data_IF_617661651627
#
_entry.id   IF_617661651627
#
_cell.length_a   1.000
_cell.length_b   1.000
_cell.length_c   1.000
_cell.angle_alpha   90.00
_cell.angle_beta   90.00
_cell.angle_gamma   90.00
#
_symmetry.space_group_name_H-M   'P 1'
#
loop_
_entity.id
_entity.type
_entity.pdbx_description
1 polymer ?
#
# COMPACT_ATOMS: atom_id res chain seq x y z
N UNK A 1 52.46 -29.83 -34.05
CA UNK A 1 53.53 -29.02 -33.39
C UNK A 1 52.71 -27.55 -33.10
N UNK A 2 52.55 -28.20 -31.47
CA UNK A 2 53.36 -28.11 -30.86
C UNK A 2 53.02 -26.72 -30.00
N UNK A 3 52.88 -26.18 -28.79
CA UNK A 3 52.36 -26.58 -27.51
C UNK A 3 52.01 -25.09 -26.56
N UNK A 4 50.72 -24.79 -25.83
CA UNK A 4 50.98 -23.95 -24.96
C UNK A 4 50.64 -24.32 -23.67
N UNK A 5 51.53 -25.23 -22.70
CA UNK A 5 51.53 -25.05 -21.61
C UNK A 5 50.42 -24.42 -20.44
N UNK A 6 50.49 -25.76 -20.06
CA UNK A 6 49.16 -25.41 -18.18
C UNK A 6 50.26 -25.11 -17.29
N UNK A 7 50.13 -24.57 -16.42
CA UNK A 7 50.13 -24.40 -14.91
C UNK A 7 49.38 -23.67 -14.11
N UNK A 8 49.30 -23.71 -12.65
CA UNK A 8 48.01 -23.39 -11.98
C UNK A 8 48.41 -23.07 -10.87
N UNK A 9 47.16 -23.24 -10.11
CA UNK A 9 47.19 -23.13 -8.35
C UNK A 9 46.67 -21.95 -7.68
N UNK A 10 45.51 -21.73 -7.46
CA UNK A 10 44.57 -21.18 -6.46
C UNK A 10 44.26 -21.99 -5.41
N UNK A 11 44.60 -21.74 -4.23
CA UNK A 11 44.63 -21.93 -2.94
C UNK A 11 43.07 -22.23 -2.25
N UNK A 12 42.49 -23.52 -1.98
CA UNK A 12 41.50 -23.72 -1.24
C UNK A 12 41.51 -23.12 0.34
N UNK A 13 40.79 -22.11 0.70
CA UNK A 13 40.12 -21.65 1.57
C UNK A 13 39.10 -22.06 2.40
N UNK A 14 39.74 -23.51 3.14
CA UNK A 14 39.00 -24.27 4.04
C UNK A 14 38.49 -23.45 5.20
N UNK A 15 37.28 -23.10 5.30
CA UNK A 15 36.99 -22.17 6.77
C UNK A 15 36.66 -23.37 7.67
N UNK A 16 36.93 -23.78 8.36
CA UNK A 16 36.43 -24.97 9.39
C UNK A 16 35.46 -24.10 10.47
N UNK A 17 33.68 -24.88 10.16
CA UNK A 17 32.31 -24.28 11.32
C UNK A 17 33.26 -25.14 12.47
N UNK A 18 33.32 -23.95 14.06
CA UNK A 18 33.13 -24.63 15.19
C UNK A 18 31.47 -25.08 15.31
N UNK A 19 31.54 -26.83 15.40
CA UNK A 19 29.99 -27.10 15.95
C UNK A 19 29.94 -26.68 17.55
N UNK A 20 28.40 -26.45 18.22
CA UNK A 20 28.43 -26.01 18.83
C UNK A 20 26.49 -26.93 19.27
N UNK A 21 26.62 -27.90 20.17
CA UNK A 21 25.35 -28.77 20.71
C UNK A 21 24.25 -27.47 21.54
N UNK A 22 23.19 -28.08 21.28
CA UNK A 22 22.23 -28.02 22.06
C UNK A 22 22.45 -27.30 23.58
N UNK A 23 21.46 -26.21 23.83
CA UNK A 23 20.60 -26.45 25.16
C UNK A 23 19.15 -26.11 24.74
N UNK A 24 18.33 -26.68 25.00
CA UNK A 24 16.89 -26.30 24.90
C UNK A 24 16.46 -25.62 26.91
N UNK A 25 15.94 -24.32 26.73
CA UNK A 25 14.49 -24.57 27.80
C UNK A 25 13.47 -22.96 27.96
N UNK A 26 12.46 -23.68 27.76
CA UNK A 26 11.48 -22.78 28.41
C UNK A 26 11.03 -21.14 27.71
N UNK A 27 9.86 -21.58 26.90
CA UNK A 27 8.73 -20.88 26.47
C UNK A 27 7.50 -20.18 27.43
N UNK A 28 7.85 -19.34 28.02
CA UNK A 28 6.81 -18.97 29.16
C UNK A 28 5.98 -18.22 28.22
N UNK A 29 4.38 -18.84 27.99
CA UNK A 29 3.24 -18.00 27.52
C UNK A 29 3.23 -16.44 28.78
N UNK A 30 3.41 -15.94 27.54
CA UNK A 30 3.05 -13.80 28.33
C UNK A 30 1.43 -14.14 27.73
N UNK A 31 0.53 -13.47 28.70
CA UNK A 31 -1.07 -12.60 28.45
C UNK A 31 -0.97 -12.11 27.86
N UNK A 32 -2.18 -11.21 26.97
CA UNK A 32 -2.19 -10.29 26.13
C UNK A 32 -2.68 -8.72 26.99
N UNK A 33 -2.16 -8.82 28.30
CA UNK A 33 -3.11 -7.82 29.02
C UNK A 33 -1.70 -6.54 29.07
N UNK A 34 -1.01 -6.45 29.05
CA UNK A 34 0.27 -5.52 29.34
C UNK A 34 0.48 -4.30 27.95
N UNK A 35 -0.41 -4.12 27.66
CA UNK A 35 -0.15 -3.32 26.29
C UNK A 35 -0.69 -1.84 26.76
N UNK A 36 -1.64 -1.74 27.25
CA UNK A 36 -2.26 -0.28 28.20
C UNK A 36 -1.20 0.29 29.30
N UNK A 37 -0.28 -0.80 29.77
CA UNK A 37 0.26 -0.06 30.93
C UNK A 37 1.73 0.28 30.71
N UNK A 38 2.01 0.12 29.47
CA UNK A 38 3.32 0.59 28.99
C UNK A 38 3.31 2.44 28.44
N UNK A 39 2.07 2.58 28.38
CA UNK A 39 2.54 3.50 27.31
C UNK A 39 1.83 4.57 28.57
N UNK A 40 1.44 3.99 29.87
CA UNK A 40 1.07 5.10 31.03
C UNK A 40 2.29 5.66 31.79
N UNK A 41 3.46 4.84 31.30
CA UNK A 41 4.70 4.31 32.18
C UNK A 41 6.04 5.20 31.96
N UNK A 42 5.86 5.99 30.30
CA UNK A 42 6.86 6.72 29.98
C UNK A 42 6.59 8.55 30.47
N UNK A 43 5.92 8.63 30.90
CA UNK A 43 5.61 10.23 30.94
C UNK A 43 6.24 10.75 32.07
N UNK A 44 7.61 10.32 32.74
CA UNK A 44 7.59 10.81 34.62
C UNK A 44 9.47 10.54 34.41
N UNK A 45 10.08 10.31 33.34
CA UNK A 45 11.71 9.94 33.45
C UNK A 45 12.15 10.88 32.64
N UNK A 46 12.81 12.50 32.49
CA UNK A 46 13.70 13.22 32.55
C UNK A 46 13.67 14.74 33.12
N UNK A 47 14.50 14.61 34.02
CA UNK A 47 15.13 16.00 34.76
C UNK A 47 16.21 15.94 35.22
N UNK A 48 16.79 16.23 34.97
CA UNK A 48 18.87 16.42 35.71
C UNK A 48 19.53 16.79 33.86
N UNK A 49 19.45 17.80 34.01
CA UNK A 49 20.91 18.06 32.75
C UNK A 49 20.91 19.26 32.44
N UNK A 50 22.49 19.67 32.64
CA UNK A 50 22.66 21.07 32.09
C UNK A 50 22.75 22.03 30.47
N UNK A 51 21.96 22.92 31.16
CA UNK A 51 21.90 24.07 29.99
C UNK A 51 23.04 24.38 29.07
N UNK A 52 22.71 23.54 27.93
CA UNK A 52 23.51 24.39 26.66
C UNK A 52 22.17 25.13 26.08
N UNK A 53 21.98 26.39 25.59
CA UNK A 53 21.10 27.40 25.24
C UNK A 53 21.02 26.59 23.51
N UNK A 54 19.92 26.17 23.06
CA UNK A 54 19.56 25.73 21.67
C UNK A 54 19.19 26.95 21.14
N UNK A 55 20.42 27.12 19.36
CA UNK A 55 19.39 27.67 18.85
C UNK A 55 17.70 27.25 18.86
N UNK A 56 17.07 28.33 18.22
CA UNK A 56 15.60 28.38 17.92
C UNK A 56 15.53 27.45 16.68
N UNK A 57 15.45 26.05 16.79
CA UNK A 57 14.74 25.66 15.88
C UNK A 57 13.69 26.63 14.55
N UNK A 58 14.29 27.11 13.54
CA UNK A 58 13.26 27.79 12.04
C UNK A 58 12.23 27.25 12.25
N UNK A 59 11.25 27.87 13.17
CA UNK A 59 9.81 26.93 12.84
C UNK A 59 9.52 27.56 11.43
N UNK A 60 9.61 26.34 10.49
CA UNK A 60 8.68 26.09 9.50
C UNK A 60 7.47 26.15 9.33
N UNK A 61 6.52 27.36 8.24
CA UNK A 61 5.41 27.62 8.31
C UNK A 61 4.62 25.92 7.87
N UNK A 62 3.84 25.91 9.06
CA UNK A 62 3.05 24.57 9.06
C UNK A 62 2.13 24.71 7.72
N UNK A 63 2.27 24.25 7.13
CA UNK A 63 1.23 24.41 5.21
C UNK A 63 0.23 23.79 6.00
N UNK A 64 -0.92 24.61 5.87
CA UNK A 64 -2.65 23.95 5.87
C UNK A 64 -2.56 22.34 5.68
N UNK A 65 -2.76 21.35 6.28
CA UNK A 65 -2.51 20.01 5.80
C UNK A 65 -3.86 19.99 5.01
N UNK A 66 -3.09 19.29 3.58
CA UNK A 66 -4.10 18.60 2.52
C UNK A 66 -5.52 18.66 3.03
N UNK A 67 -6.72 19.02 2.37
CA UNK A 67 -7.64 18.87 2.83
C UNK A 67 -8.09 16.96 2.39
N UNK A 68 -8.03 16.19 3.17
CA UNK A 68 -7.66 14.90 3.17
C UNK A 68 -9.12 14.63 2.30
N UNK A 69 -9.04 13.61 1.21
CA UNK A 69 -10.27 12.83 0.88
C UNK A 69 -12.02 13.36 1.49
N UNK A 70 -12.23 14.43 0.38
CA UNK A 70 -13.74 14.79 2.17
C UNK A 70 -15.17 13.88 1.55
N UNK A 71 -14.57 12.16 1.41
CA UNK A 71 -15.82 10.98 1.03
C UNK A 71 -15.43 10.43 2.30
N UNK A 72 -14.75 10.43 2.87
CA UNK A 72 -14.59 9.11 3.75
C UNK A 72 -15.14 10.04 5.23
N UNK A 73 -16.04 9.17 6.24
CA UNK A 73 -16.45 9.54 7.22
C UNK A 73 -15.70 10.65 7.72
N UNK A 74 -16.01 11.45 8.32
CA UNK A 74 -15.11 12.74 8.66
C UNK A 74 -14.70 12.56 9.94
N UNK A 75 -15.12 11.95 10.67
CA UNK A 75 -14.94 11.63 12.12
C UNK A 75 -13.76 10.74 12.51
N UNK A 76 -13.72 9.58 11.73
CA UNK A 76 -13.14 8.24 11.85
C UNK A 76 -11.40 8.61 11.02
N UNK A 77 -11.71 9.26 9.97
CA UNK A 77 -9.92 9.19 9.51
C UNK A 77 -9.06 10.13 10.10
N UNK A 78 -9.51 11.02 10.85
CA UNK A 78 -9.03 12.35 11.93
C UNK A 78 -8.23 11.45 12.90
N UNK A 79 -8.97 10.82 13.60
CA UNK A 79 -8.24 10.00 14.50
C UNK A 79 -7.07 8.95 14.41
N UNK A 80 -7.10 8.62 13.38
CA UNK A 80 -6.69 7.54 12.18
C UNK A 80 -4.96 7.85 12.61
N UNK A 81 -5.20 9.15 12.34
CA UNK A 81 -4.21 10.10 11.75
C UNK A 81 -3.50 11.31 12.83
N UNK A 82 -3.92 10.77 14.06
CA UNK A 82 -3.15 11.17 15.22
C UNK A 82 -1.76 11.04 15.45
N UNK A 83 -0.81 12.37 15.80
CA UNK A 83 0.72 11.98 15.75
C UNK A 83 0.63 10.76 17.20
N UNK A 84 -0.19 10.45 18.21
CA UNK A 84 -0.60 9.06 18.58
C UNK A 84 0.12 7.86 17.95
N UNK A 85 -0.92 7.69 17.65
CA UNK A 85 -1.38 6.59 16.32
C UNK A 85 -0.25 6.70 15.30
N UNK A 86 0.44 7.18 14.85
CA UNK A 86 1.94 7.53 13.68
C UNK A 86 2.14 6.44 14.59
N UNK A 87 2.53 7.60 15.50
CA UNK A 87 3.92 6.70 16.36
C UNK A 87 4.15 5.46 16.89
N UNK A 88 2.50 4.95 17.42
CA UNK A 88 2.93 3.42 17.47
C UNK A 88 2.76 2.71 16.50
N UNK A 89 2.33 3.35 15.18
CA UNK A 89 2.55 2.57 13.57
C UNK A 89 4.11 2.45 13.46
N UNK A 90 4.53 3.44 13.56
CA UNK A 90 5.97 3.21 13.18
C UNK A 90 6.92 2.27 14.08
N UNK A 91 6.31 2.34 15.66
CA UNK A 91 6.98 1.37 16.84
C UNK A 91 6.28 -0.03 16.02
N UNK A 92 5.36 -0.34 16.05
CA UNK A 92 5.39 -1.32 15.89
C UNK A 92 5.41 -2.05 14.23
N UNK A 93 5.78 -1.40 13.34
CA UNK A 93 6.29 -1.50 11.71
C UNK A 93 7.98 -1.74 11.89
N UNK A 94 8.68 -1.21 13.21
CA UNK A 94 9.99 -1.09 12.96
C UNK A 94 10.78 -0.21 12.48
N UNK A 95 9.76 1.16 12.51
CA UNK A 95 10.57 2.29 11.90
C UNK A 95 11.18 3.57 12.91
N UNK A 96 11.33 3.04 14.06
CA UNK A 96 12.28 3.10 15.00
C UNK A 96 13.22 3.06 15.44
N UNK A 97 14.03 2.46 14.53
CA UNK A 97 15.64 1.60 14.90
C UNK A 97 15.95 3.26 14.05
N UNK A 98 17.56 2.95 14.06
CA UNK A 98 17.99 3.75 13.91
C UNK A 98 18.27 4.32 12.25
N UNK A 99 19.09 2.99 11.93
CA UNK A 99 19.05 3.27 10.27
C UNK A 99 17.74 3.57 9.70
N UNK A 100 16.21 2.84 9.67
CA UNK A 100 15.20 3.53 9.41
C UNK A 100 14.67 4.94 9.69
N UNK A 101 15.39 5.59 10.56
CA UNK A 101 15.54 6.81 10.43
C UNK A 101 16.18 7.85 9.92
N UNK A 102 17.54 7.14 9.81
CA UNK A 102 18.25 8.05 9.19
C UNK A 102 17.84 7.68 7.77
N UNK A 103 17.06 6.88 6.77
CA UNK A 103 16.80 6.83 5.77
C UNK A 103 15.51 7.78 5.63
N UNK A 104 14.62 7.76 6.38
CA UNK A 104 13.68 8.41 6.51
C UNK A 104 13.78 10.02 6.35
N UNK A 105 14.69 10.10 6.91
CA UNK A 105 14.81 11.62 6.97
C UNK A 105 15.77 12.51 6.30
N UNK A 106 16.52 11.29 5.54
CA UNK A 106 17.28 11.78 3.81
C UNK A 106 16.50 11.72 3.09
N UNK A 107 15.18 10.85 3.36
CA UNK A 107 14.14 10.93 1.57
C UNK A 107 13.24 11.70 2.10
N UNK A 108 12.41 11.98 0.79
CA UNK A 108 11.30 12.67 0.43
C UNK A 108 10.13 11.38 -0.33
N UNK A 109 9.46 11.14 0.61
CA UNK A 109 8.15 10.12 0.12
C UNK A 109 6.66 10.70 -0.75
N UNK A 110 7.02 10.14 -1.63
CA UNK A 110 5.46 10.72 -2.80
C UNK A 110 4.59 9.24 -3.21
N UNK A 111 3.51 9.80 -3.27
CA UNK A 111 2.23 8.57 -4.07
C UNK A 111 2.51 8.83 -5.51
N UNK A 112 2.21 7.88 -6.29
CA UNK A 112 2.09 7.84 -7.93
C UNK A 112 0.71 7.65 -7.63
N UNK A 113 -0.02 7.47 -6.38
CA UNK A 113 -1.79 7.54 -7.16
C UNK A 113 -2.38 6.17 -7.25
N UNK A 114 -3.50 6.52 -8.13
CA UNK A 114 -4.23 5.58 -8.36
C UNK A 114 -5.61 4.34 -7.46
N UNK A 115 -5.00 4.68 -6.38
CA UNK A 115 -5.53 4.22 -5.05
C UNK A 115 -5.51 5.17 -3.98
N UNK A 116 -6.66 5.95 -3.64
CA UNK A 116 -6.64 6.75 -2.80
C UNK A 116 -6.33 6.73 -1.28
N UNK A 117 -5.68 5.50 -1.02
CA UNK A 117 -5.25 4.85 0.36
C UNK A 117 -3.49 5.17 0.25
N UNK A 118 -3.21 5.21 -0.86
CA UNK A 118 -1.34 5.25 -1.19
C UNK A 118 -1.14 6.98 -0.12
N UNK A 119 -1.55 7.55 -0.16
CA UNK A 119 -1.25 8.96 0.63
C UNK A 119 -1.48 8.80 1.75
N UNK A 120 -3.05 8.61 2.66
CA UNK A 120 -3.17 8.40 3.69
C UNK A 120 -2.57 7.52 4.65
N UNK A 121 -1.91 6.53 4.01
CA UNK A 121 -0.53 5.70 4.52
C UNK A 121 0.64 6.25 4.42
N UNK A 122 1.29 7.33 3.76
CA UNK A 122 2.21 7.58 4.22
C UNK A 122 1.71 8.85 5.27
N UNK A 123 1.16 9.23 5.28
CA UNK A 123 0.76 10.19 5.87
C UNK A 123 0.36 9.33 7.63
N UNK A 124 -0.21 7.96 7.62
CA UNK A 124 -0.29 7.67 8.74
C UNK A 124 0.74 7.05 9.67
N UNK A 125 1.79 6.82 8.73
CA UNK A 125 3.45 6.92 8.99
C UNK A 125 3.87 7.80 9.64
N UNK A 126 3.55 8.90 9.15
CA UNK A 126 4.43 10.41 9.20
C UNK A 126 5.26 10.59 8.07
N UNK A 127 5.02 10.15 6.86
CA UNK A 127 6.21 10.20 6.03
C UNK A 127 6.16 11.29 4.87
N UNK A 128 5.06 11.62 4.74
CA UNK A 128 3.95 12.40 3.74
C UNK A 128 3.82 13.90 4.26
N UNK A 129 4.61 15.05 4.53
CA UNK A 129 3.98 16.34 4.88
C UNK A 129 3.69 17.07 3.77
N UNK A 130 3.67 16.79 2.48
CA UNK A 130 3.33 17.67 1.38
C UNK A 130 2.04 17.26 0.47
N UNK A 131 1.50 17.85 -0.58
CA UNK A 131 0.77 17.51 -1.04
C UNK A 131 1.42 16.73 -2.80
N UNK A 132 1.50 16.03 -3.24
CA UNK A 132 1.54 15.34 -4.94
C UNK A 132 0.99 15.26 -5.89
N UNK A 133 1.22 15.63 -6.84
CA UNK A 133 -0.02 15.42 -8.34
C UNK A 133 -0.62 14.54 -8.67
N UNK A 134 -0.16 13.52 -8.14
CA UNK A 134 -1.10 12.07 -7.76
C UNK A 134 -1.60 11.62 -6.38
N UNK A 135 -1.94 12.79 -5.38
CA UNK A 135 -1.97 11.78 -4.34
C UNK A 135 -3.24 11.46 -4.06
N UNK A 136 -4.13 12.15 -5.17
CA UNK A 136 -6.01 12.00 -5.20
C UNK A 136 -6.28 11.79 -6.21
N UNK A 137 -5.07 11.59 -7.63
CA UNK A 137 -5.54 10.88 -8.64
C UNK A 137 -5.67 9.68 -9.09
N UNK A 138 -6.70 9.19 -9.97
CA UNK A 138 -6.10 7.99 -10.48
C UNK A 138 -5.80 8.13 -11.66
N UNK A 139 -4.78 7.70 -12.39
CA UNK A 139 -4.05 7.69 -13.34
C UNK A 139 -3.36 5.45 -13.95
N UNK A 140 -3.24 5.96 -14.92
CA UNK A 140 -2.73 4.59 -15.60
C UNK A 140 -0.55 4.78 -15.47
N UNK A 141 -0.48 3.59 -15.41
CA UNK A 141 1.01 3.86 -15.32
C UNK A 141 1.58 4.34 -16.48
N UNK A 142 0.96 4.38 -17.33
CA UNK A 142 1.57 4.63 -19.13
C UNK A 142 1.03 6.07 -19.29
N UNK A 143 0.31 6.60 -17.99
CA UNK A 143 -0.04 8.02 -18.14
C UNK A 143 0.76 8.79 -16.88
N UNK A 144 1.67 8.40 -16.03
CA UNK A 144 2.30 8.64 -15.41
C UNK A 144 3.57 8.71 -15.95
N UNK A 145 4.21 8.09 -16.42
CA UNK A 145 5.18 7.66 -17.31
C UNK A 145 5.33 8.57 -18.70
N UNK A 146 4.20 8.86 -19.13
CA UNK A 146 4.34 10.09 -20.02
C UNK A 146 4.10 11.57 -19.48
N UNK A 147 4.28 11.96 -17.86
CA UNK A 147 4.25 12.89 -17.32
C UNK A 147 5.57 12.99 -17.04
N UNK A 148 6.66 12.19 -16.53
CA UNK A 148 7.96 12.64 -16.41
C UNK A 148 8.40 12.34 -17.63
N UNK A 149 8.35 11.81 -18.96
CA UNK A 149 8.65 11.88 -19.90
C UNK A 149 8.63 13.06 -20.81
N UNK A 150 7.42 14.05 -20.49
CA UNK A 150 6.95 15.34 -21.19
C UNK A 150 7.33 16.57 -20.33
N UNK A 151 8.61 16.20 -18.84
CA UNK A 151 8.29 17.41 -17.98
C UNK A 151 6.88 17.92 -17.69
N UNK A 152 5.90 16.83 -17.43
CA UNK A 152 4.64 17.60 -17.12
C UNK A 152 3.97 18.60 -17.89
N UNK A 153 4.89 18.99 -19.27
CA UNK A 153 4.84 20.00 -20.14
C UNK A 153 3.41 20.16 -20.83
N UNK A 154 2.79 18.90 -21.31
CA UNK A 154 1.71 18.80 -22.33
C UNK A 154 0.59 18.55 -21.20
N UNK A 155 0.56 18.56 -20.09
CA UNK A 155 0.02 18.66 -19.30
C UNK A 155 -0.62 20.25 -19.00
N UNK A 156 -0.29 21.17 -19.47
CA UNK A 156 -0.67 22.89 -19.19
C UNK A 156 -2.14 23.04 -19.99
N UNK A 157 -2.84 23.56 -18.91
CA UNK A 157 -4.57 23.77 -19.55
C UNK A 157 -4.82 24.65 -20.43
N UNK A 158 -4.55 24.54 -21.38
CA UNK A 158 -4.92 25.84 -22.33
C UNK A 158 -5.90 26.93 -21.64
N UNK A 159 -6.17 27.81 -21.53
CA UNK A 159 -6.59 28.90 -20.71
C UNK A 159 -7.90 28.97 -21.08
N UNK A 160 -8.66 28.92 -21.33
CA UNK A 160 -10.08 29.13 -21.37
C UNK A 160 -11.20 28.23 -21.21
N UNK A 161 -10.57 27.12 -20.86
CA UNK A 161 -12.03 26.34 -20.14
C UNK A 161 -12.23 25.31 -19.00
N UNK A 162 -12.23 25.05 -17.96
CA UNK A 162 -12.55 24.01 -16.45
C UNK A 162 -13.21 22.67 -17.59
N UNK A 163 -12.47 22.57 -18.65
CA UNK A 163 -13.12 20.97 -18.87
C UNK A 163 -11.84 20.42 -18.07
N UNK A 164 -12.68 19.21 -17.63
CA UNK A 164 -11.85 18.11 -16.57
C UNK A 164 -10.78 17.87 -17.60
N UNK A 165 -9.35 18.18 -17.56
CA UNK A 165 -8.78 17.74 -18.40
C UNK A 165 -8.29 16.12 -18.77
N UNK A 166 -9.09 15.54 -19.55
CA UNK A 166 -8.56 14.30 -20.30
C UNK A 166 -7.66 14.49 -20.74
N UNK A 167 -6.68 14.82 -19.99
CA UNK A 167 -5.03 15.35 -20.90
C UNK A 167 -4.42 13.67 -21.07
N UNK A 168 -3.94 13.83 -22.23
CA UNK A 168 -3.52 12.68 -22.85
C UNK A 168 -2.82 11.88 -21.92
N UNK A 169 -2.57 12.16 -20.86
CA UNK A 169 -1.82 10.98 -20.08
C UNK A 169 -2.93 10.14 -19.77
N UNK A 170 -4.05 10.31 -20.12
CA UNK A 170 -4.96 9.13 -19.45
C UNK A 170 -5.68 9.13 -17.82
N UNK A 171 -5.89 9.73 -17.05
CA UNK A 171 -6.47 10.07 -16.05
C UNK A 171 -7.17 11.52 -15.69
N UNK A 172 -7.95 11.75 -14.80
CA UNK A 172 -8.94 12.61 -14.71
C UNK A 172 -8.67 13.03 -13.24
N UNK A 173 -7.92 14.95 -13.80
CA UNK A 173 -7.87 16.03 -12.46
C UNK A 173 -9.08 16.19 -11.78
N UNK A 174 -9.01 16.00 -10.57
CA UNK A 174 -10.29 16.59 -10.01
C UNK A 174 -9.95 18.04 -9.85
N UNK A 175 -10.92 18.99 -10.58
CA UNK A 175 -10.85 20.22 -10.49
C UNK A 175 -11.91 21.16 -9.56
N UNK A 176 -12.24 21.25 -7.84
CA UNK A 176 -13.23 21.75 -7.20
C UNK A 176 -12.46 23.20 -7.15
N UNK A 177 -10.95 23.04 -6.61
CA UNK A 177 -10.62 24.13 -5.47
C UNK A 177 -9.06 24.60 -5.72
N UNK A 178 -8.25 23.19 -6.46
CA UNK A 178 -6.73 23.89 -6.25
C UNK A 178 -6.39 24.49 -7.58
N UNK A 179 -5.46 25.73 -7.68
CA UNK A 179 -5.37 26.93 -8.03
C UNK A 179 -4.23 26.01 -9.50
N UNK A 180 -4.26 26.29 -10.84
CA UNK A 180 -3.03 26.06 -11.71
C UNK A 180 -2.11 26.08 -10.78
N UNK A 181 -1.87 27.16 -9.97
CA UNK A 181 -0.52 27.62 -9.41
C UNK A 181 -0.08 26.23 -8.17
N UNK A 182 -1.34 26.22 -7.74
CA UNK A 182 -0.70 24.64 -6.73
C UNK A 182 -0.59 23.74 -6.97
N UNK A 183 -1.20 23.30 -7.98
CA UNK A 183 -0.91 21.95 -8.87
C UNK A 183 0.70 22.02 -9.79
N UNK A 184 1.08 23.60 -10.14
CA UNK A 184 2.61 23.64 -10.92
C UNK A 184 3.52 23.78 -9.35
N UNK A 185 2.87 24.14 -8.45
CA UNK A 185 3.92 24.12 -7.27
C UNK A 185 4.41 22.44 -6.55
N UNK A 186 3.43 21.68 -6.91
CA UNK A 186 3.10 20.34 -5.99
C UNK A 186 4.16 19.70 -7.62
N UNK A 187 4.02 19.74 -8.47
CA UNK A 187 5.27 19.42 -9.76
C UNK A 187 6.20 19.76 -9.76
N UNK A 188 6.74 20.89 -8.95
CA UNK A 188 8.12 21.72 -9.11
C UNK A 188 8.82 20.77 -7.59
N UNK A 189 7.80 20.88 -6.66
CA UNK A 189 8.29 19.88 -5.38
C UNK A 189 8.75 18.43 -6.32
N UNK A 190 7.93 18.02 -6.67
CA UNK A 190 8.34 16.88 -7.53
C UNK A 190 9.56 16.51 -7.92
N UNK A 191 9.51 17.08 -8.99
CA UNK A 191 10.66 17.43 -9.69
C UNK A 191 12.43 18.33 -9.48
N UNK A 192 12.27 18.47 -7.79
CA UNK A 192 13.14 18.72 -6.70
C UNK A 192 13.64 20.57 -7.39
N UNK A 193 12.58 21.14 -8.07
CA UNK A 193 12.26 22.59 -8.21
C UNK A 193 11.45 23.54 -6.62
N UNK A 194 12.32 23.85 -6.03
CA UNK A 194 11.98 24.86 -4.91
C UNK A 194 11.99 24.42 -3.66
N UNK A 195 11.05 24.22 -2.74
CA UNK A 195 10.81 23.04 -1.53
C UNK A 195 11.69 21.94 -1.24
N UNK A 196 11.91 20.94 -2.32
CA UNK A 196 12.55 19.84 -2.08
C UNK A 196 13.68 19.97 -3.04
N UNK A 197 15.25 19.63 -2.10
CA UNK A 197 16.42 19.63 -3.50
C UNK A 197 16.61 18.82 -4.70
N UNK A 198 16.46 18.93 -5.48
CA UNK A 198 16.59 17.88 -6.60
C UNK A 198 17.83 16.78 -6.14
N UNK A 199 18.98 16.74 -5.45
CA UNK A 199 19.76 15.79 -4.95
C UNK A 199 19.07 15.04 -4.00
N UNK A 200 17.67 15.49 -2.93
CA UNK A 200 17.29 14.91 -1.57
C UNK A 200 16.56 13.42 -2.32
N UNK A 201 16.95 12.21 -1.81
CA UNK A 201 16.42 10.99 -2.29
C UNK A 201 15.07 11.25 -2.40
N UNK A 202 14.48 10.18 -3.28
CA UNK A 202 13.20 10.10 -3.53
C UNK A 202 12.16 8.89 -3.90
N UNK A 203 11.39 8.40 -2.74
CA UNK A 203 10.66 7.39 -2.58
C UNK A 203 9.83 7.10 -2.86
N UNK A 204 9.12 7.10 -4.14
CA UNK A 204 7.45 6.36 -4.49
C UNK A 204 6.84 4.81 -4.64
N UNK A 205 5.65 5.41 -4.11
CA UNK A 205 5.06 4.77 -3.96
C UNK A 205 3.65 4.51 -4.85
N UNK A 206 3.15 3.20 -5.71
CA UNK A 206 2.45 3.67 -6.63
C UNK A 206 1.69 1.99 -6.52
N UNK A 207 0.04 1.87 -6.46
CA UNK A 207 -0.50 1.21 -6.70
C UNK A 207 -0.78 0.56 -8.01
N UNK A 208 -0.71 -0.41 -8.68
CA UNK A 208 -1.16 -1.03 -10.09
C UNK A 208 -2.43 -0.60 -10.27
N UNK A 209 -2.88 -0.21 -11.37
CA UNK A 209 -4.31 -0.02 -11.27
C UNK A 209 -4.71 -1.41 -11.97
N UNK A 210 -4.17 -2.12 -12.70
CA UNK A 210 -4.10 -3.83 -12.62
C UNK A 210 -2.82 -4.45 -12.90
N UNK A 211 -3.40 -5.88 -12.63
CA UNK A 211 -2.10 -6.91 -12.81
C UNK A 211 -1.03 -6.42 -14.00
N UNK A 212 -1.71 -6.23 -15.46
CA UNK A 212 -0.71 -6.39 -16.64
C UNK A 212 0.11 -4.60 -15.94
N UNK A 213 -0.38 -3.64 -15.51
CA UNK A 213 0.36 -2.96 -15.25
C UNK A 213 2.03 -3.25 -14.28
N UNK A 214 2.25 -4.33 -13.50
CA UNK A 214 3.43 -4.91 -13.60
C UNK A 214 4.74 -4.60 -14.29
N UNK A 215 4.70 -5.22 -15.80
CA UNK A 215 5.52 -5.25 -16.71
C UNK A 215 5.92 -3.35 -17.23
N UNK A 216 5.15 -2.59 -17.01
CA UNK A 216 5.22 -1.47 -16.83
C UNK A 216 6.24 -0.57 -15.82
N UNK A 217 6.86 -1.18 -14.73
CA UNK A 217 7.31 -0.55 -13.54
C UNK A 217 8.44 -0.58 -14.12
N UNK A 218 9.58 -1.50 -14.78
CA UNK A 218 10.94 -0.74 -15.42
C UNK A 218 10.74 0.21 -15.64
N UNK A 219 9.69 0.38 -16.77
CA UNK A 219 9.70 1.58 -18.06
C UNK A 219 9.33 3.11 -16.75
N UNK A 220 8.61 2.82 -16.12
CA UNK A 220 8.02 4.10 -15.00
C UNK A 220 9.42 4.11 -14.21
N UNK A 221 10.27 3.64 -13.68
CA UNK A 221 11.26 2.93 -12.68
C UNK A 221 12.24 4.61 -13.55
N UNK A 222 12.50 3.88 -14.77
CA UNK A 222 13.71 4.60 -15.71
C UNK A 222 13.12 5.93 -16.13
N UNK A 223 11.31 6.14 -16.09
CA UNK A 223 11.53 7.74 -16.97
C UNK A 223 11.35 8.38 -15.34
N UNK A 224 11.61 7.53 -14.25
CA UNK A 224 11.29 8.66 -12.52
C UNK A 224 13.16 9.19 -12.91
N UNK A 225 13.71 7.80 -12.77
CA UNK A 225 15.34 8.01 -12.34
C UNK A 225 15.63 8.86 -14.20
N UNK A 226 15.27 9.09 -15.05
CA UNK A 226 15.89 10.47 -15.98
C UNK A 226 14.80 11.74 -15.71
N UNK A 227 14.00 11.66 -15.08
CA UNK A 227 13.55 13.21 -14.61
C UNK A 227 14.23 13.58 -13.80
N UNK A 228 14.93 12.77 -12.70
CA UNK A 228 15.33 13.24 -11.54
C UNK A 228 16.83 12.64 -11.22
N UNK A 229 17.75 12.95 -12.32
CA UNK A 229 19.10 12.80 -12.40
C UNK A 229 20.07 12.95 -11.08
N UNK A 230 19.90 13.57 -10.45
CA UNK A 230 20.58 13.87 -9.13
C UNK A 230 20.24 13.42 -7.65
N UNK A 231 18.59 12.61 -7.54
CA UNK A 231 18.12 11.99 -6.96
C UNK A 231 18.15 10.44 -6.76
N UNK A 232 18.31 9.91 -5.67
CA UNK A 232 18.21 8.10 -5.28
C UNK A 232 16.84 8.51 -5.40
N UNK A 233 16.58 7.56 -6.77
CA UNK A 233 15.50 6.89 -6.78
C UNK A 233 14.74 5.55 -5.97
N UNK A 234 13.60 5.48 -5.53
CA UNK A 234 13.32 4.18 -4.75
C UNK A 234 12.24 4.37 -4.99
N UNK A 235 11.45 3.35 -5.80
CA UNK A 235 9.73 2.60 -5.90
C UNK A 235 9.61 1.23 -5.13
N UNK A 236 8.61 1.56 -4.71
CA UNK A 236 7.42 0.31 -4.17
C UNK A 236 6.09 0.11 -4.96
N UNK A 237 6.13 -0.83 -5.53
CA UNK A 237 4.86 -1.13 -6.24
C UNK A 237 4.04 -2.16 -5.45
N UNK A 238 2.96 -1.53 -5.15
CA UNK A 238 1.79 -2.70 -4.51
C UNK A 238 0.90 -3.14 -5.56
N UNK A 239 0.68 -4.08 -5.54
CA UNK A 239 -0.24 -5.10 -6.27
C UNK A 239 -1.76 -5.91 -5.69
N UNK A 240 -2.58 -5.03 -5.59
CA UNK A 240 -3.43 -5.34 -5.01
C UNK A 240 -4.50 -6.39 -5.16
N UNK A 241 -5.53 -6.94 -4.28
CA UNK A 241 -6.28 -8.21 -4.48
C UNK A 241 -5.20 -9.19 -4.64
N UNK A 242 -4.53 -9.64 -3.93
CA UNK A 242 -3.64 -10.93 -3.99
C UNK A 242 -3.89 -12.36 -3.06
N UNK A 243 -3.83 -13.52 -3.19
CA UNK A 243 -4.55 -14.18 -2.44
C UNK A 243 -3.07 -14.52 -1.53
N UNK A 244 -1.84 -14.22 -1.78
CA UNK A 244 -0.76 -14.32 -1.05
C UNK A 244 -0.40 -13.23 -0.61
N UNK A 245 -0.10 -13.06 0.73
CA UNK A 245 0.13 -11.42 0.74
C UNK A 245 2.38 -11.30 1.08
N UNK A 246 2.88 -10.27 0.77
CA UNK A 246 3.88 -9.88 1.56
C UNK A 246 4.83 -9.44 0.37
N UNK A 247 5.83 -9.42 0.64
CA UNK A 247 7.07 -8.26 -0.32
C UNK A 247 7.59 -9.74 -1.47
N UNK A 248 7.99 -8.96 -2.65
CA UNK A 248 8.63 -9.49 -3.97
C UNK A 248 9.83 -8.90 -3.86
N UNK A 249 10.77 -9.74 -4.43
CA UNK A 249 11.85 -8.74 -5.27
C UNK A 249 11.80 -9.22 -6.69
N UNK A 250 11.71 -8.96 -7.57
CA UNK A 250 12.65 -9.37 -9.14
C UNK A 250 14.12 -9.17 -9.04
N UNK A 251 14.82 -10.25 -9.65
CA UNK A 251 16.04 -10.77 -9.41
C UNK A 251 16.74 -9.59 -10.60
N UNK A 252 15.92 -9.55 -11.64
CA UNK A 252 16.62 -8.96 -12.71
C UNK A 252 16.11 -6.90 -12.65
N UNK A 253 15.88 -6.82 -11.29
CA UNK A 253 15.83 -5.29 -11.10
C UNK A 253 16.59 -4.47 -10.12
N UNK A 254 16.95 -3.44 -9.92
CA UNK A 254 17.91 -2.94 -9.42
C UNK A 254 17.12 -2.79 -7.74
N UNK A 255 17.79 -2.76 -6.49
CA UNK A 255 17.27 -3.23 -5.14
C UNK A 255 16.98 -1.67 -4.69
N UNK A 256 16.67 -0.50 -5.74
CA UNK A 256 15.71 0.45 -5.20
C UNK A 256 13.96 0.16 -5.92
N UNK A 257 13.83 -1.49 -6.91
CA UNK A 257 12.43 -1.22 -6.97
C UNK A 257 12.14 -2.60 -6.29
N UNK A 258 11.27 -2.69 -5.49
CA UNK A 258 10.41 -3.68 -5.12
C UNK A 258 8.73 -3.44 -4.96
N UNK A 259 8.10 -4.92 -4.96
CA UNK A 259 6.98 -5.27 -5.14
C UNK A 259 6.49 -5.74 -3.71
N UNK A 260 5.14 -5.16 -3.31
CA UNK A 260 4.47 -6.31 -2.39
C UNK A 260 3.11 -6.64 -3.02
N UNK A 261 2.28 -7.82 -2.60
CA UNK A 261 1.62 -8.34 -3.32
C UNK A 261 0.37 -8.15 -1.67
N UNK A 262 -0.69 -7.01 -1.84
CA UNK A 262 -1.69 -6.80 -0.72
C UNK A 262 -2.70 -8.15 -0.58
N UNK A 263 -3.08 -8.56 0.36
CA UNK A 263 -4.13 -9.38 0.29
C UNK A 263 -5.31 -8.81 -0.12
N UNK A 264 -6.37 -9.67 -0.67
CA UNK A 264 -7.68 -8.96 -1.08
C UNK A 264 -8.34 -9.21 0.34
N UNK A 265 -8.42 -9.50 1.36
CA UNK A 265 -8.88 -9.19 2.51
C UNK A 265 -8.74 -8.29 3.28
N UNK A 266 -7.71 -7.39 3.11
CA UNK A 266 -6.80 -5.95 3.40
C UNK A 266 -7.73 -5.06 2.51
N UNK A 267 -8.25 -5.72 1.40
CA UNK A 267 -8.78 -4.63 0.29
C UNK A 267 -10.10 -4.46 0.48
N UNK A 268 -11.03 -4.56 2.02
CA UNK A 268 -12.33 -4.41 2.06
C UNK A 268 -12.77 -3.20 2.44
N UNK A 269 -11.85 -2.22 2.23
CA UNK A 269 -12.48 -0.40 2.64
C UNK A 269 -11.18 0.48 3.00
N UNK A 270 -11.82 1.74 2.79
CA UNK A 270 -10.57 2.39 2.98
C UNK A 270 -9.47 2.74 3.94
N UNK A 271 -10.20 2.57 5.32
CA UNK A 271 -9.18 2.11 6.28
C UNK A 271 -8.38 0.89 5.94
N UNK A 272 -8.89 -0.49 5.74
CA UNK A 272 -8.16 -1.54 6.25
C UNK A 272 -6.81 -1.45 4.78
N UNK A 273 -7.36 -0.91 3.61
CA UNK A 273 -6.32 -0.50 2.88
C UNK A 273 -5.17 0.13 3.14
N UNK A 274 -5.27 1.57 3.32
CA UNK A 274 -4.33 2.37 4.05
C UNK A 274 -2.98 1.41 4.83
N UNK A 275 -3.60 0.99 6.44
CA UNK A 275 -3.33 -0.01 6.76
C UNK A 275 -1.83 -0.85 6.27
N UNK A 276 -2.98 -1.66 5.20
CA UNK A 276 -1.79 -2.72 4.49
C UNK A 276 -0.86 -2.07 3.47
N UNK A 277 -1.10 -1.05 3.33
CA UNK A 277 0.00 0.00 2.40
C UNK A 277 1.44 0.78 3.11
N UNK A 278 0.35 0.60 4.26
CA UNK A 278 1.65 1.65 5.36
C UNK A 278 2.72 0.05 5.90
N UNK A 279 1.95 -0.85 6.29
CA UNK A 279 2.61 -2.10 6.11
C UNK A 279 3.82 -2.59 5.17
N UNK A 280 3.33 -2.39 4.18
CA UNK A 280 4.16 -2.30 2.82
C UNK A 280 5.55 -1.65 3.03
N UNK A 281 4.92 -0.27 3.23
CA UNK A 281 6.14 1.28 2.98
C UNK A 281 6.91 0.82 4.15
N UNK A 282 6.28 0.50 5.13
CA UNK A 282 7.23 0.53 6.52
C UNK A 282 8.40 -1.11 6.22
N UNK A 283 7.87 -1.56 5.86
CA UNK A 283 8.79 -2.84 4.84
C UNK A 283 9.79 -2.86 3.80
N UNK A 284 9.22 -2.10 3.05
CA UNK A 284 10.19 -1.28 2.08
C UNK A 284 11.52 -0.47 2.25
N UNK A 285 10.96 0.55 3.48
CA UNK A 285 11.68 1.48 4.15
C UNK A 285 13.09 0.61 4.89
N UNK A 286 12.63 -0.50 5.79
CA UNK A 286 13.09 -0.86 6.23
C UNK A 286 14.56 -2.24 5.88
N UNK A 287 13.98 -2.37 4.46
CA UNK A 287 14.74 -3.21 3.25
C UNK A 287 16.01 -1.93 3.05
N UNK A 288 15.71 -1.11 2.47
CA UNK A 288 15.80 0.29 1.99
C UNK A 288 17.16 0.96 3.18
N UNK A 289 16.78 0.15 4.37
CA UNK A 289 17.82 1.27 4.81
C UNK A 289 18.97 -0.30 5.82
N UNK A 290 18.67 -1.26 5.01
CA UNK A 290 19.75 -2.49 4.69
C UNK A 290 19.84 -2.74 6.24
N UNK A 291 18.01 -3.10 6.63
CA UNK A 291 17.76 -4.17 7.61
C UNK A 291 17.30 -5.58 6.91
N UNK A 292 17.69 -6.98 8.10
CA UNK A 292 17.15 -8.27 7.25
C UNK A 292 15.81 -8.01 7.81
N UNK A 293 15.34 -8.10 6.59
CA UNK A 293 13.62 -8.62 6.49
C UNK A 293 13.67 -9.55 4.62
N UNK A 294 12.04 -10.67 5.60
CA UNK A 294 11.93 -11.52 4.70
C UNK A 294 11.66 -10.96 3.24
N UNK A 295 11.93 -11.86 2.30
CA UNK A 295 10.96 -11.77 0.98
C UNK A 295 11.09 -12.91 -0.26
N UNK A 296 9.76 -12.73 -0.71
CA UNK A 296 9.77 -13.86 -1.99
C UNK A 296 11.00 -13.53 -2.92
N UNK A 297 11.68 -14.13 -3.59
CA UNK A 297 12.67 -13.86 -4.61
C UNK A 297 12.32 -14.28 -5.57
N UNK A 298 11.85 -13.48 -7.46
CA UNK A 298 11.41 -14.03 -8.78
C UNK A 298 12.18 -13.42 -9.60
N UNK A 299 12.40 -14.08 -10.56
CA UNK A 299 13.64 -13.98 -11.81
C UNK A 299 13.29 -12.91 -12.55
N UNK A 300 11.92 -12.59 -12.79
CA UNK A 300 11.34 -11.69 -13.81
C UNK A 300 9.86 -11.15 -13.75
N UNK A 301 9.66 -9.73 -14.07
CA UNK A 301 8.49 -9.42 -13.64
C UNK A 301 7.40 -10.22 -14.43
N UNK A 302 7.83 -11.46 -15.78
CA UNK A 302 7.04 -11.75 -16.28
C UNK A 302 6.02 -13.04 -15.08
N UNK A 303 7.63 -13.68 -14.43
CA UNK A 303 7.27 -14.65 -13.74
C UNK A 303 6.43 -13.86 -12.30
N UNK A 304 6.38 -12.97 -11.68
CA UNK A 304 5.91 -11.96 -10.87
C UNK A 304 4.70 -11.69 -11.16
N UNK A 305 4.20 -11.20 -12.43
CA UNK A 305 2.61 -11.36 -13.14
C UNK A 305 1.58 -12.57 -13.17
N UNK A 306 2.70 -13.45 -13.19
CA UNK A 306 2.67 -14.82 -13.80
C UNK A 306 1.92 -15.29 -12.26
N UNK A 307 2.64 -15.19 -11.34
CA UNK A 307 2.04 -15.58 -9.73
C UNK A 307 0.93 -14.48 -8.84
N UNK A 308 0.85 -13.29 -9.69
CA UNK A 308 -0.05 -12.29 -9.25
C UNK A 308 -1.66 -13.14 -9.54
N UNK A 309 -2.71 -12.98 -9.02
CA UNK A 309 -3.81 -13.56 -9.22
C UNK A 309 -4.34 -12.49 -10.17
N UNK A 310 -4.91 -12.62 -11.06
CA UNK A 310 -4.95 -11.46 -12.34
C UNK A 310 -6.49 -10.47 -11.56
N UNK A 311 -6.27 -9.05 -11.83
CA UNK A 311 -7.09 -8.12 -11.74
C UNK A 311 -6.84 -6.75 -12.48
N UNK A 312 -8.07 -6.05 -11.89
CA UNK A 312 -8.15 -4.69 -12.76
C UNK A 312 -9.27 -3.41 -12.01
N UNK A 313 -8.71 -2.63 -11.74
CA UNK A 313 -9.07 -1.47 -11.55
C UNK A 313 -10.69 -0.83 -12.22
N UNK A 314 -10.42 -1.49 -14.09
CA UNK A 314 -11.25 -0.54 -14.61
C UNK A 314 -10.77 0.13 -15.21
N UNK A 315 -11.19 1.17 -16.26
CA UNK A 315 -10.53 2.26 -16.88
C UNK A 315 -10.10 3.38 -16.34
N UNK A 316 -8.83 3.91 -16.13
CA UNK A 316 -8.30 4.72 -15.01
C UNK A 316 -8.77 6.52 -15.45
N UNK A 317 -9.22 6.26 -16.63
CA UNK A 317 -10.06 7.79 -17.43
C UNK A 317 -11.47 8.27 -17.15
N UNK A 318 -11.99 7.35 -17.30
CA UNK A 318 -13.62 7.13 -17.37
C UNK A 318 -14.85 6.27 -16.16
N UNK A 319 -13.37 5.87 -15.34
CA UNK A 319 -14.58 4.40 -14.17
C UNK A 319 -13.87 5.08 -12.96
N UNK A 320 -14.15 4.98 -11.97
CA UNK A 320 -13.80 4.89 -10.29
C UNK A 320 -13.44 3.89 -10.26
N UNK A 321 -12.25 3.68 -9.30
CA UNK A 321 -11.28 2.49 -8.95
C UNK A 321 -12.16 1.24 -8.12
N UNK A 322 -12.33 0.52 -9.05
CA UNK A 322 -13.27 -0.84 -8.36
C UNK A 322 -12.40 -1.34 -8.87
N UNK A 323 -11.16 -1.94 -7.82
CA UNK A 323 -10.73 -3.42 -8.14
C UNK A 323 -11.37 -4.88 -8.18
N UNK A 324 -11.43 -5.20 -9.34
CA UNK A 324 -12.19 -6.34 -9.74
C UNK A 324 -11.25 -7.85 -9.55
N UNK A 325 -11.26 -9.20 -9.39
CA UNK A 325 -10.46 -10.16 -9.64
C UNK A 325 -10.91 -9.90 -11.21
N UNK A 326 -10.23 -10.44 -12.42
CA UNK A 326 -10.42 -10.84 -13.56
C UNK A 326 -10.79 -12.65 -13.27
N UNK A 327 -11.72 -12.81 -12.41
CA UNK A 327 -11.89 -14.34 -12.45
C UNK A 327 -11.91 -15.11 -13.72
N UNK A 328 -10.59 -16.03 -13.67
CA UNK A 328 -9.80 -16.22 -14.97
C UNK A 328 -10.98 -16.06 -15.74
N UNK A 329 -10.71 -15.23 -17.23
CA UNK A 329 -11.62 -15.55 -17.93
C UNK A 329 -10.92 -16.71 -19.13
N UNK A 330 -9.61 -17.31 -18.56
CA UNK A 330 -9.10 -18.29 -18.86
C UNK A 330 -10.26 -19.71 -18.05
N UNK A 331 -10.84 -20.04 -16.99
CA UNK A 331 -11.77 -20.37 -16.83
C UNK A 331 -12.92 -20.62 -17.70
N UNK A 332 -13.48 -19.18 -18.05
CA UNK A 332 -14.54 -18.98 -18.44
C UNK A 332 -14.11 -19.48 -20.21
N UNK A 333 -13.41 -19.23 -20.66
CA UNK A 333 -12.62 -19.63 -21.82
C UNK A 333 -12.26 -20.83 -22.16
N UNK A 334 -11.53 -21.75 -20.91
CA UNK A 334 -11.51 -22.73 -21.34
C UNK A 334 -12.94 -24.01 -21.11
N UNK A 335 -13.71 -23.26 -20.29
CA UNK A 335 -15.22 -24.17 -19.97
C UNK A 335 -15.93 -23.65 -21.61
N UNK A 336 -15.73 -22.14 -22.24
CA UNK A 336 -16.09 -22.16 -23.26
C UNK A 336 -15.73 -23.18 -24.15
N UNK A 337 -14.26 -23.25 -24.57
CA UNK A 337 -13.66 -24.32 -24.90
C UNK A 337 -14.15 -26.41 -25.14
N UNK A 338 -14.04 -26.26 -23.80
CA UNK A 338 -14.56 -27.44 -23.32
C UNK A 338 -15.95 -27.72 -23.59
N UNK A 339 -17.13 -26.43 -23.52
CA UNK A 339 -18.44 -26.53 -24.44
C UNK A 339 -18.32 -26.89 -25.48
N UNK A 340 -17.42 -26.44 -26.70
CA UNK A 340 -17.48 -26.06 -27.74
C UNK A 340 -16.95 -27.54 -28.08
N UNK A 341 -15.75 -28.14 -28.11
CA UNK A 341 -15.50 -29.32 -28.16
C UNK A 341 -17.06 -30.70 -27.60
N UNK A 342 -17.56 -30.53 -26.68
CA UNK A 342 -18.89 -31.62 -26.46
C UNK A 342 -19.84 -31.03 -27.52
N UNK A 343 -19.77 -30.05 -28.07
CA UNK A 343 -20.82 -29.83 -29.32
C UNK A 343 -20.41 -30.25 -30.48
N UNK A 344 -19.06 -30.24 -30.66
CA UNK A 344 -18.44 -30.78 -31.81
C UNK A 344 -18.74 -32.83 -31.88
N UNK A 345 -18.08 -33.09 -30.58
CA UNK A 345 -18.10 -34.62 -30.55
C UNK A 345 -19.39 -35.49 -30.06
N UNK A 346 -21.00 -34.85 -30.40
CA UNK A 346 -21.99 -35.19 -30.64
C UNK A 346 -22.78 -35.91 -29.56
N UNK A 347 -24.49 -35.99 -29.63
CA UNK A 347 -24.75 -36.87 -28.66
C UNK A 347 -24.80 -36.19 -27.17
N UNK A 348 -24.31 -34.69 -27.09
CA UNK A 348 -24.95 -34.86 -25.43
C UNK A 348 -26.71 -34.63 -25.73
N UNK A 349 -27.61 -35.19 -25.10
CA UNK A 349 -28.65 -35.21 -24.42
C UNK A 349 -29.66 -33.73 -24.59
N UNK A 350 -30.63 -33.13 -25.11
CA UNK A 350 -30.92 -32.13 -24.95
C UNK A 350 -31.07 -31.13 -24.40
N UNK A 351 -30.94 -32.18 -22.60
CA UNK A 351 -31.47 -31.86 -21.24
C UNK A 351 -30.24 -30.92 -20.41
N UNK A 352 -28.63 -31.87 -20.98
CA UNK A 352 -27.55 -31.61 -20.03
C UNK A 352 -27.14 -30.01 -20.98
N UNK A 353 -27.14 -30.04 -21.98
CA UNK A 353 -26.64 -28.79 -22.93
C UNK A 353 -27.57 -27.53 -22.34
N UNK A 354 -28.92 -28.04 -21.62
CA UNK A 354 -29.48 -26.48 -20.85
C UNK A 354 -28.87 -26.48 -19.73
N UNK A 355 -29.04 -27.14 -18.94
CA UNK A 355 -28.01 -26.88 -17.45
C UNK A 355 -27.19 -26.66 -17.56
N UNK A 356 -25.96 -26.73 -18.46
CA UNK A 356 -24.60 -26.03 -18.77
C UNK A 356 -24.92 -24.29 -18.95
N UNK A 357 -25.67 -24.43 -19.97
CA UNK A 357 -26.02 -22.95 -20.65
C UNK A 357 -26.64 -22.37 -19.30
N UNK A 358 -27.52 -22.58 -18.42
CA UNK A 358 -27.58 -22.02 -17.37
C UNK A 358 -26.62 -21.64 -16.21
N UNK A 359 -26.10 -22.51 -16.19
CA UNK A 359 -24.65 -22.60 -14.96
C UNK A 359 -23.63 -21.37 -15.50
N UNK A 360 -23.38 -21.45 -17.08
CA UNK A 360 -22.78 -20.64 -17.76
C UNK A 360 -22.95 -18.96 -17.87
N UNK A 361 -24.64 -18.77 -18.05
CA UNK A 361 -25.47 -17.53 -18.23
C UNK A 361 -25.81 -17.16 -17.20
N UNK A 362 -26.43 -17.94 -15.93
CA UNK A 362 -26.60 -17.30 -15.04
C UNK A 362 -25.71 -16.06 -14.03
N UNK A 363 -26.52 -15.01 -13.82
CA UNK A 363 -25.07 -14.02 -14.19
C UNK A 363 -24.50 -14.45 -12.54
N UNK A 364 -23.29 -14.34 -12.07
CA UNK A 364 -23.29 -14.96 -10.78
C UNK A 364 -23.56 -12.76 -10.56
N UNK A 365 -24.47 -12.69 -9.05
CA UNK A 365 -24.93 -11.75 -8.80
C UNK A 365 -24.15 -10.64 -9.06
N UNK A 366 -24.56 -9.62 -10.12
CA UNK A 366 -23.54 -8.45 -10.30
C UNK A 366 -24.07 -7.85 -8.27
N UNK A 367 -24.02 -7.63 -7.79
CA UNK A 367 -24.24 -7.81 -6.45
C UNK A 367 -22.38 -7.30 -5.94
N UNK A 368 -22.44 -6.06 -5.83
CA UNK A 368 -20.87 -5.82 -4.99
C UNK A 368 -20.70 -6.69 -4.31
N UNK A 369 -19.78 -7.13 -4.13
CA UNK A 369 -19.31 -8.61 -3.14
C UNK A 369 -19.22 -7.54 -1.87
N UNK A 370 -20.53 -7.95 -0.83
CA UNK A 370 -20.86 -7.28 0.43
C UNK A 370 -20.27 -8.18 0.87
N UNK A 371 -19.13 -8.15 2.22
CA UNK A 371 -18.56 -9.03 3.14
C UNK A 371 -19.51 -9.12 3.78
N UNK A 372 -19.06 -10.50 3.74
CA UNK A 372 -20.35 -11.18 5.16
C UNK A 372 -20.27 -10.91 6.63
N UNK A 373 -20.60 -9.79 6.54
CA UNK A 373 -20.91 -9.47 8.08
C UNK A 373 -21.98 -10.19 8.90
N UNK A 374 -21.69 -10.87 9.77
CA UNK A 374 -22.46 -11.95 10.64
C UNK A 374 -23.45 -11.43 11.17
N UNK A 375 -24.82 -11.64 10.63
CA UNK A 375 -25.73 -11.54 11.52
C UNK A 375 -26.03 -13.13 12.85
N UNK A 376 -25.66 -12.19 13.89
CA UNK A 376 -25.71 -13.32 14.91
C UNK A 376 -26.99 -12.74 15.66
N UNK A 377 -28.00 -13.44 15.56
CA UNK A 377 -29.81 -13.51 15.78
C UNK A 377 -29.71 -14.16 17.17
N UNK A 378 -29.33 -12.91 18.42
CA UNK A 378 -29.73 -13.16 19.49
C UNK A 378 -31.08 -13.32 19.85
N UNK A 379 -31.35 -14.39 20.10
CA UNK A 379 -33.17 -14.70 20.92
C UNK A 379 -33.11 -14.42 22.19
N UNK A 380 -33.87 -13.15 22.47
CA UNK A 380 -34.74 -12.37 23.17
C UNK A 380 -36.35 -13.06 23.46
N UNK A 381 -35.90 -14.05 24.60
CA UNK A 381 -37.73 -14.33 25.17
C UNK A 381 -37.29 -13.28 25.82
N UNK A 382 -39.11 -13.07 26.04
CA UNK A 382 -40.01 -12.20 26.37
C UNK A 382 -40.52 -12.78 28.20
N UNK A 383 -40.20 -12.27 29.02
CA UNK A 383 -40.86 -12.30 30.32
C UNK A 383 -40.81 -10.68 30.59
N UNK A 384 -42.65 -10.68 30.62
CA UNK A 384 -43.23 -9.58 31.62
C UNK A 384 -43.87 -10.11 32.66
N UNK A 385 -43.90 -9.54 34.00
CA UNK A 385 -44.96 -9.89 34.98
C UNK A 385 -44.19 -8.83 36.35
N UNK A 386 -44.72 -8.01 36.71
CA UNK A 386 -45.12 -7.52 38.32
C UNK A 386 -44.13 -6.82 39.31
N UNK A 387 -44.16 -5.61 39.11
CA UNK A 387 -43.78 -4.91 40.70
C UNK A 387 -45.21 -4.72 41.11
N UNK A 388 -45.01 -5.06 42.61
CA UNK A 388 -46.59 -4.43 43.50
C UNK A 388 -45.18 -3.76 44.54
N UNK A 389 -45.69 -3.01 44.80
CA UNK A 389 -45.44 -2.20 45.93
C UNK A 389 -46.12 -3.18 47.67
N UNK A 390 -44.94 -3.00 48.18
CA UNK A 390 -45.32 -3.13 49.35
C UNK A 390 -43.92 -2.36 50.52
N UNK A 391 -45.01 -1.13 51.14
CA UNK A 391 -44.07 0.32 52.02
C UNK A 391 -43.60 -0.85 53.13
N UNK A 392 -43.00 -0.19 54.21
CA UNK A 392 -43.10 -0.50 56.00
C UNK A 392 -41.19 -0.45 56.08
N UNK A 393 -40.81 0.62 56.54
CA UNK A 393 -40.50 1.05 57.22
C UNK A 393 -39.36 0.96 58.45
N UNK A 394 -38.71 1.95 59.18
CA UNK A 394 -38.49 2.01 60.41
C UNK A 394 -36.48 1.29 60.55
N UNK A 395 -35.86 2.50 61.32
CA UNK A 395 -34.83 2.45 62.22
C UNK A 395 -33.78 1.69 61.92
N UNK A 396 -32.89 3.09 62.01
CA UNK A 396 -31.98 3.29 62.82
C UNK A 396 -30.53 2.52 62.86
N UNK A 397 -29.45 2.52 62.96
CA UNK A 397 -28.41 2.70 63.77
C UNK A 397 -27.32 3.52 63.06
N UNK A 398 -26.64 4.45 63.81
CA UNK A 398 -25.10 4.82 63.23
C UNK A 398 -24.25 3.73 63.75
N UNK A 399 -22.77 4.16 63.44
CA UNK A 399 -21.98 2.99 64.02
C UNK A 399 -21.11 3.15 62.93
#
# INVERSE_FOLDING_TARGET
MEGWSVVPGAPECRLECPSTDESASNVARRSPNSAKEIASKMATVCSGGLFVTPRRPVSLPVVPSTRACQACEEGEVEHWLMPEQRHYRRFSLGLLSASAREFIDRSEFVSLGCHGAVAPSLQALGLNNSAYPFDLLRSSVSGIISCFETDFCSSSPHDDELAPCTSGFGGSFWTDSSSKRDFQRCVDRLLGVGEVPSSKARVFVRAVNSTQEIELSCRLYRAICDALPEAKVHLLVLVDLQTVEGPVRVSCTEDTLLFYQVHETKATGSLSHSEAYAEAIAWAVRFWSDEKVDFTRVESLQHLEAICAPFTGGDATSEPFVPRRLLHQQSRERAKKQLNVLRTVGNVSSTFGRAMHAAVRKPWDRRPWRGREGRGHALHRRRAGHAETCVESCSECTG
#
